data_IF_944737616304
#
_entry.id   IF_944737616304
#
_cell.length_a   1.000
_cell.length_b   1.000
_cell.length_c   1.000
_cell.angle_alpha   90.00
_cell.angle_beta   90.00
_cell.angle_gamma   90.00
#
_symmetry.space_group_name_H-M   'P 1'
#
loop_
_entity.id
_entity.type
_entity.pdbx_description
1 polymer ?
#
# COMPACT_ATOMS: atom_id res chain seq x y z
N UNK A 1 13.40 49.49 36.35
CA UNK A 1 12.18 49.04 35.06
C UNK A 1 11.58 49.38 35.08
N UNK A 2 10.56 49.53 34.21
CA UNK A 2 9.54 50.39 33.78
C UNK A 2 8.48 49.39 34.04
N UNK A 3 7.68 49.15 34.46
CA UNK A 3 6.25 48.59 34.77
C UNK A 3 6.04 48.24 33.66
N UNK A 4 5.80 49.00 32.27
CA UNK A 4 5.80 48.57 31.16
C UNK A 4 6.29 47.53 30.38
N UNK A 5 7.38 47.75 30.69
CA UNK A 5 8.48 46.67 30.00
C UNK A 5 8.73 45.74 30.38
N UNK A 6 8.00 45.32 31.52
CA UNK A 6 7.55 43.93 32.06
C UNK A 6 6.54 43.05 31.68
N UNK A 7 5.28 44.05 31.24
CA UNK A 7 4.17 44.03 31.03
C UNK A 7 4.41 43.20 29.76
N UNK A 8 5.10 43.97 28.48
CA UNK A 8 5.68 43.56 27.27
C UNK A 8 6.42 42.28 27.24
N UNK A 9 7.03 42.44 27.85
CA UNK A 9 8.22 41.00 28.34
C UNK A 9 7.30 39.61 28.60
N UNK A 10 6.18 39.41 29.38
CA UNK A 10 5.38 38.87 29.58
C UNK A 10 4.50 38.39 28.51
N UNK A 11 3.85 39.62 27.81
CA UNK A 11 2.85 38.74 26.64
C UNK A 11 3.29 38.39 25.52
N UNK A 12 4.70 39.22 25.26
CA UNK A 12 5.77 38.24 24.44
C UNK A 12 6.30 37.06 24.72
N UNK A 13 6.65 36.68 25.79
CA UNK A 13 6.71 34.94 26.24
C UNK A 13 5.49 34.17 26.48
N UNK A 14 4.34 34.89 26.21
CA UNK A 14 3.19 34.03 26.27
C UNK A 14 2.59 33.72 24.81
N UNK A 15 3.24 34.38 24.12
CA UNK A 15 2.61 34.15 22.66
C UNK A 15 3.58 33.68 21.87
N UNK A 16 4.93 33.56 22.34
CA UNK A 16 5.77 32.24 22.29
C UNK A 16 5.59 31.03 22.33
N UNK A 17 4.98 30.77 23.91
CA UNK A 17 4.55 29.00 24.29
C UNK A 17 3.16 28.83 23.27
N UNK A 18 2.56 30.00 22.92
CA UNK A 18 1.14 29.31 22.37
C UNK A 18 1.45 28.34 20.80
N UNK A 19 2.53 28.83 20.25
CA UNK A 19 2.96 28.67 18.71
C UNK A 19 3.61 27.03 18.52
N UNK A 20 3.84 26.21 19.66
CA UNK A 20 4.77 25.18 20.03
C UNK A 20 3.98 23.31 19.91
N UNK A 21 2.25 23.85 19.60
CA UNK A 21 1.63 22.37 19.33
C UNK A 21 1.53 22.38 18.29
N UNK A 22 2.38 21.86 17.74
CA UNK A 22 1.87 21.20 16.18
C UNK A 22 1.22 19.89 16.70
N UNK A 23 0.05 19.95 16.67
CA UNK A 23 -0.81 18.28 16.84
C UNK A 23 -0.31 17.63 15.40
N UNK A 24 1.05 16.75 15.71
CA UNK A 24 0.52 15.79 14.34
C UNK A 24 -0.36 14.76 14.58
N UNK A 25 -1.19 15.40 14.05
CA UNK A 25 -2.08 14.66 13.44
C UNK A 25 -1.55 13.19 13.04
N UNK A 26 -2.17 12.05 14.01
CA UNK A 26 -1.55 11.06 13.96
C UNK A 26 -1.83 10.20 12.73
N UNK A 27 -1.64 9.93 11.49
CA UNK A 27 -2.49 9.61 10.23
C UNK A 27 -2.99 8.08 10.56
N UNK A 28 -4.13 7.89 10.76
CA UNK A 28 -4.16 6.62 10.48
C UNK A 28 -4.09 6.12 9.33
N UNK A 29 -3.80 4.93 9.28
CA UNK A 29 -3.17 3.77 8.29
C UNK A 29 -4.17 2.47 8.60
N UNK A 30 -4.36 1.90 6.96
CA UNK A 30 -4.54 0.92 7.09
C UNK A 30 -4.04 -0.24 6.83
N UNK A 31 -4.13 -1.45 7.59
CA UNK A 31 -3.20 -2.72 7.00
C UNK A 31 -4.02 -3.42 6.77
N UNK A 32 -3.84 -4.10 6.28
CA UNK A 32 -4.34 -5.95 5.43
C UNK A 32 -3.10 -6.44 5.29
N UNK A 33 -3.46 -7.68 6.40
CA UNK A 33 -2.18 -8.95 7.02
C UNK A 33 -2.51 -9.82 5.92
N UNK A 34 -1.47 -10.24 5.52
CA UNK A 34 -1.29 -11.89 4.37
C UNK A 34 -1.47 -12.71 5.33
N UNK A 35 -1.68 -13.18 6.62
CA UNK A 35 -1.50 -14.00 7.68
C UNK A 35 -2.89 -15.32 7.14
N UNK A 36 -2.53 -16.50 7.81
CA UNK A 36 -3.36 -17.38 7.69
C UNK A 36 -5.05 -16.98 7.20
N UNK A 37 -5.36 -15.61 8.59
CA UNK A 37 -6.75 -15.04 8.65
C UNK A 37 -7.37 -15.02 7.59
N UNK A 38 -6.08 -13.83 6.97
CA UNK A 38 -6.50 -13.31 5.58
C UNK A 38 -8.11 -14.29 5.19
N UNK A 39 -9.09 -13.26 4.70
CA UNK A 39 -10.21 -14.23 4.34
C UNK A 39 -10.21 -13.91 2.73
N UNK A 40 -9.60 -13.20 2.12
CA UNK A 40 -9.06 -12.74 0.73
C UNK A 40 -8.06 -12.67 0.22
N UNK A 41 -6.67 -13.67 -0.03
CA UNK A 41 -5.26 -13.19 -0.02
C UNK A 41 -4.84 -12.22 -1.87
N UNK A 42 -5.69 -13.03 -2.55
CA UNK A 42 -5.88 -12.45 -3.73
C UNK A 42 -6.53 -11.42 -4.29
N UNK A 43 -7.34 -11.42 -3.12
CA UNK A 43 -8.39 -9.56 -3.82
C UNK A 43 -7.53 -8.60 -2.81
N UNK A 44 -6.51 -9.01 -1.82
CA UNK A 44 -5.81 -8.17 -1.23
C UNK A 44 -4.89 -7.57 -2.34
N UNK A 45 -4.17 -8.20 -2.95
CA UNK A 45 -3.07 -7.99 -3.64
C UNK A 45 -3.54 -7.17 -5.04
N UNK A 46 -4.75 -7.65 -5.64
CA UNK A 46 -5.56 -6.92 -6.29
C UNK A 46 -5.82 -5.43 -5.74
N UNK A 47 -6.22 -5.44 -4.62
CA UNK A 47 -6.34 -3.91 -3.83
C UNK A 47 -4.98 -3.29 -4.07
N UNK A 48 -4.22 -3.61 -3.62
CA UNK A 48 -2.83 -2.97 -3.51
C UNK A 48 -2.34 -2.55 -4.78
N UNK A 49 -2.37 -3.31 -5.86
CA UNK A 49 -2.20 -2.90 -7.32
C UNK A 49 -2.99 -2.02 -8.15
N UNK A 50 -4.40 -1.96 -7.27
CA UNK A 50 -5.39 -0.90 -7.98
C UNK A 50 -4.94 0.49 -7.50
N UNK A 51 -4.22 0.15 -6.33
CA UNK A 51 -4.16 1.45 -5.05
C UNK A 51 -3.18 2.15 -5.76
N UNK A 52 -1.51 1.46 -6.17
CA UNK A 52 -0.14 1.63 -7.07
C UNK A 52 -1.11 2.03 -8.36
N UNK A 53 -1.99 2.04 -9.34
CA UNK A 53 -2.42 1.58 -10.62
C UNK A 53 -2.91 3.69 -10.50
N UNK A 54 -3.42 4.01 -9.33
CA UNK A 54 -4.11 5.12 -9.14
C UNK A 54 -2.97 5.86 -8.82
N UNK A 55 -1.86 5.92 -8.88
CA UNK A 55 -0.71 6.84 -8.39
C UNK A 55 -0.59 6.52 -6.68
N UNK A 56 -1.21 6.14 -6.54
CA UNK A 56 -0.93 6.59 -4.88
C UNK A 56 0.34 5.15 -4.33
N UNK A 57 0.67 5.51 -3.13
CA UNK A 57 1.94 4.75 -2.23
C UNK A 57 1.31 3.97 -1.42
N UNK A 58 2.03 3.13 -1.51
CA UNK A 58 1.98 2.24 0.01
C UNK A 58 3.31 1.23 0.37
N UNK A 59 3.35 0.80 1.94
CA UNK A 59 4.52 0.18 2.36
C UNK A 59 3.71 -1.64 2.25
N UNK A 60 4.95 -2.37 1.86
CA UNK A 60 4.84 -3.51 2.10
C UNK A 60 6.37 -4.10 3.01
N UNK A 61 4.96 -4.43 4.42
CA UNK A 61 6.20 -4.68 5.45
C UNK A 61 6.11 -6.54 4.64
N UNK A 62 7.31 -6.66 4.57
CA UNK A 62 8.05 -8.00 4.11
C UNK A 62 8.09 -8.72 5.71
N UNK A 63 7.68 -10.35 5.28
CA UNK A 63 7.27 -10.93 6.09
C UNK A 63 6.95 -10.58 8.22
N UNK A 64 6.10 -9.67 7.78
CA UNK A 64 5.86 -9.00 8.91
C UNK A 64 4.28 -9.64 8.76
N UNK A 65 3.41 -10.07 10.10
CA UNK A 65 1.89 -11.03 9.65
C UNK A 65 1.50 -11.70 8.43
N UNK A 66 2.88 -11.94 7.61
CA UNK A 66 2.84 -13.04 6.13
C UNK A 66 3.14 -11.68 5.01
N UNK A 67 3.74 -10.86 5.02
CA UNK A 67 3.85 -10.21 4.22
C UNK A 67 2.75 -8.78 4.34
N UNK A 68 2.32 -8.01 5.05
CA UNK A 68 1.35 -7.23 5.24
C UNK A 68 1.60 -5.81 4.27
N UNK A 69 0.49 -5.57 3.81
CA UNK A 69 0.36 -4.14 3.02
C UNK A 69 -0.32 -2.75 4.17
N UNK A 70 0.67 -2.06 4.15
CA UNK A 70 0.06 -1.10 4.95
C UNK A 70 -0.19 0.55 3.91
N UNK A 71 -1.57 1.00 4.03
CA UNK A 71 -2.03 1.98 3.17
C UNK A 71 -2.05 3.20 3.92
N UNK A 72 -1.79 4.92 3.68
CA UNK A 72 -2.60 5.24 3.75
C UNK A 72 -4.38 4.90 4.07
N UNK A 73 -5.26 6.00 4.85
CA UNK A 73 -6.47 5.70 5.40
C UNK A 73 -6.52 6.58 4.11
N UNK A 74 -7.83 5.93 3.84
CA UNK A 74 -9.27 6.78 2.73
C UNK A 74 -10.30 5.96 2.93
N UNK A 75 -11.24 6.30 3.02
CA UNK A 75 -12.53 5.85 3.56
C UNK A 75 -13.17 5.17 1.90
N UNK A 76 -12.83 5.17 1.03
CA UNK A 76 -13.13 4.50 -0.42
C UNK A 76 -11.88 3.11 -0.09
N UNK A 77 -11.15 3.28 0.07
CA UNK A 77 -10.22 2.10 0.63
C UNK A 77 -10.98 0.76 1.39
N UNK A 78 -10.96 1.31 2.52
CA UNK A 78 -12.07 0.36 3.37
C UNK A 78 -12.90 -0.25 3.36
N UNK A 79 -14.15 0.99 2.14
CA UNK A 79 -15.02 0.05 1.58
C UNK A 79 -15.05 -0.61 0.54
N UNK A 80 -14.11 -1.04 0.07
CA UNK A 80 -13.20 -1.85 -1.18
C UNK A 80 -12.49 -3.36 -0.47
N UNK A 81 -12.32 -3.06 0.52
CA UNK A 81 -11.58 -4.45 1.58
C UNK A 81 -13.13 -4.89 1.96
N UNK A 82 -14.49 -3.98 2.09
CA UNK A 82 -15.27 -4.79 2.62
C UNK A 82 -15.70 -5.49 1.44
N UNK A 83 -16.28 -4.92 0.37
CA UNK A 83 -16.87 -5.09 -0.60
C UNK A 83 -16.25 -6.70 -1.49
N UNK A 84 -14.88 -6.33 -1.25
CA UNK A 84 -13.88 -7.39 -1.97
C UNK A 84 -13.53 -8.80 -0.85
N UNK A 85 -14.32 -8.85 0.23
CA UNK A 85 -14.22 -9.71 1.69
C UNK A 85 -12.58 -9.88 2.05
N UNK A 86 -11.94 -8.53 1.99
CA UNK A 86 -10.77 -8.71 2.83
C UNK A 86 -10.30 -8.21 4.26
N UNK A 87 -9.92 -8.60 4.62
CA UNK A 87 -9.90 -8.27 6.14
C UNK A 87 -8.77 -7.44 6.10
N UNK A 88 -9.19 -6.33 7.13
CA UNK A 88 -8.33 -4.98 7.52
C UNK A 88 -8.12 -4.73 8.71
N UNK A 89 -7.22 -3.88 9.19
CA UNK A 89 -7.37 -3.37 10.92
C UNK A 89 -6.95 -1.71 10.46
N UNK A 90 -7.30 -0.86 11.48
CA UNK A 90 -6.90 0.62 11.10
C UNK A 90 -5.83 0.77 12.32
N UNK A 91 -5.19 1.54 12.50
CA UNK A 91 -4.18 1.34 13.15
C UNK A 91 -3.91 3.07 13.23
N UNK A 92 -4.17 3.41 14.74
CA UNK A 92 -3.12 4.46 15.27
C UNK A 92 -1.80 4.52 14.74
N UNK A 93 -1.32 6.07 15.40
CA UNK A 93 -0.05 6.40 14.71
C UNK A 93 0.72 5.71 16.21
N UNK A 94 0.34 5.33 17.28
CA UNK A 94 1.06 4.30 18.01
C UNK A 94 1.57 3.29 17.72
N UNK A 95 0.25 2.17 17.12
CA UNK A 95 0.09 1.28 16.90
C UNK A 95 1.04 1.29 15.09
N UNK A 96 0.66 2.28 14.47
CA UNK A 96 1.58 2.37 13.30
C UNK A 96 3.36 2.40 13.39
N UNK A 97 3.55 3.43 14.86
CA UNK A 97 5.37 3.03 14.83
C UNK A 97 5.50 1.60 15.44
N UNK A 98 4.66 0.82 16.16
CA UNK A 98 4.97 -0.43 16.37
C UNK A 98 5.28 -1.47 15.20
N UNK A 99 3.86 -1.27 14.15
CA UNK A 99 4.24 -2.03 12.93
C UNK A 99 5.65 -1.70 12.49
N UNK A 100 6.10 -0.46 11.94
CA UNK A 100 7.16 -0.31 11.39
C UNK A 100 8.55 -1.12 12.32
N UNK A 101 8.05 -0.87 13.72
CA UNK A 101 9.53 -1.47 14.57
C UNK A 101 9.56 -2.54 14.05
N UNK A 102 8.69 -3.35 14.33
CA UNK A 102 9.02 -4.57 14.47
C UNK A 102 8.85 -5.32 12.99
N UNK A 103 8.23 -4.25 11.76
CA UNK A 103 8.91 -4.88 10.29
C UNK A 103 10.40 -4.53 10.10
N UNK A 104 11.58 -3.86 11.02
CA UNK A 104 12.99 -3.36 11.22
C UNK A 104 13.96 -4.52 11.74
N UNK A 105 12.86 -5.22 12.23
CA UNK A 105 13.39 -6.27 13.06
C UNK A 105 15.06 -7.24 12.20
N UNK A 106 15.89 -7.27 12.72
CA UNK A 106 16.87 -7.91 11.91
C UNK A 106 16.47 -9.22 12.24
N UNK A 107 16.30 -9.67 13.69
CA UNK A 107 16.26 -11.03 13.41
C UNK A 107 15.04 -12.01 13.36
N UNK A 108 14.09 -10.91 12.50
CA UNK A 108 12.74 -11.69 12.12
C UNK A 108 13.24 -11.84 10.33
N UNK A 109 14.08 -11.72 10.13
CA UNK A 109 13.84 -11.50 8.07
C UNK A 109 12.97 -10.31 7.61
N UNK A 110 12.63 -9.32 8.20
CA UNK A 110 11.75 -8.29 7.74
C UNK A 110 12.02 -6.93 7.22
N UNK A 111 11.24 -6.33 6.42
CA UNK A 111 11.68 -5.45 5.56
C UNK A 111 10.90 -4.62 5.76
N UNK A 112 11.07 -3.24 5.16
CA UNK A 112 9.81 -2.45 4.51
C UNK A 112 10.20 -2.25 3.30
N UNK A 113 9.21 -2.51 2.16
CA UNK A 113 9.59 -1.44 0.79
C UNK A 113 8.56 -0.90 0.24
N UNK A 114 8.64 0.45 0.25
CA UNK A 114 8.07 1.66 -0.55
C UNK A 114 7.54 0.77 -1.85
N UNK A 115 6.42 0.91 -2.34
CA UNK A 115 5.26 0.40 -3.73
C UNK A 115 5.14 1.77 -4.04
N UNK A 116 5.45 2.41 -5.04
CA UNK A 116 5.57 3.57 -5.47
C UNK A 116 4.78 3.47 -7.04
N UNK A 117 4.21 2.52 -7.72
CA UNK A 117 4.42 1.47 -9.46
C UNK A 117 3.65 0.17 -9.72
N UNK A 118 2.88 0.29 -10.31
CA UNK A 118 2.42 -0.88 -10.62
C UNK A 118 3.58 -1.32 -12.08
N UNK A 119 4.12 -2.83 -11.89
CA UNK A 119 4.45 -3.26 -13.32
C UNK A 119 3.19 -3.49 -14.07
N UNK A 120 3.62 -3.24 -15.56
CA UNK A 120 3.22 -3.83 -16.54
C UNK A 120 2.93 -5.47 -17.36
N UNK A 121 1.66 -6.02 -16.79
CA UNK A 121 1.90 -7.73 -17.10
C UNK A 121 1.46 -7.77 -18.39
N UNK A 122 2.47 -9.32 -18.85
CA UNK A 122 2.03 -9.61 -19.75
C UNK A 122 1.79 -10.96 -19.55
N UNK A 123 0.97 -11.87 -20.39
CA UNK A 123 0.84 -12.94 -19.98
C UNK A 123 1.30 -14.03 -21.77
N UNK A 124 1.80 -14.72 -21.99
CA UNK A 124 2.44 -15.25 -22.88
C UNK A 124 1.28 -16.54 -22.94
N UNK A 125 0.13 -16.08 -24.44
CA UNK A 125 -0.93 -17.63 -24.32
C UNK A 125 -1.17 -17.18 -25.62
N UNK A 126 -2.05 -17.65 -26.38
CA UNK A 126 -2.62 -18.12 -27.17
C UNK A 126 -4.02 -17.14 -27.41
N UNK A 127 -4.46 -16.45 -28.37
CA UNK A 127 -5.09 -15.31 -28.72
C UNK A 127 -6.92 -15.65 -28.28
N UNK A 128 -7.10 -16.70 -28.15
CA UNK A 128 -8.39 -17.73 -28.00
C UNK A 128 -8.10 -18.23 -26.51
N UNK A 129 -7.13 -18.36 -25.88
CA UNK A 129 -6.93 -18.95 -24.47
C UNK A 129 -7.57 -17.94 -23.47
N UNK A 130 -8.73 -18.64 -22.93
CA UNK A 130 -10.01 -18.59 -22.14
C UNK A 130 -9.19 -18.30 -20.49
N UNK A 131 -9.58 -17.37 -19.56
CA UNK A 131 -8.64 -17.58 -18.16
C UNK A 131 -8.52 -18.64 -17.45
N UNK A 132 -9.29 -19.66 -17.40
CA UNK A 132 -9.31 -21.05 -17.03
C UNK A 132 -8.71 -21.92 -17.73
N UNK A 133 -8.03 -21.70 -18.70
CA UNK A 133 -7.12 -22.27 -19.95
C UNK A 133 -5.70 -22.25 -18.56
N UNK A 134 -5.61 -21.29 -17.71
CA UNK A 134 -3.97 -20.95 -17.50
C UNK A 134 -3.96 -20.16 -16.51
N UNK A 135 -3.96 -20.89 -15.10
CA UNK A 135 -3.76 -20.41 -13.88
C UNK A 135 -3.14 -19.52 -13.54
N UNK A 136 -2.75 -18.10 -14.22
CA UNK A 136 -1.98 -17.09 -13.89
C UNK A 136 -2.84 -16.35 -13.97
N UNK A 137 -4.00 -16.47 -15.65
CA UNK A 137 -4.84 -15.96 -16.01
C UNK A 137 -6.19 -15.82 -15.12
N UNK A 138 -6.13 -16.57 -14.70
CA UNK A 138 -7.46 -17.22 -13.62
C UNK A 138 -7.02 -16.39 -12.41
N UNK A 139 -5.95 -15.90 -11.85
CA UNK A 139 -5.88 -15.71 -10.69
C UNK A 139 -5.50 -13.53 -10.68
N UNK A 140 -4.68 -13.42 -11.82
CA UNK A 140 -5.13 -12.00 -12.20
C UNK A 140 -6.60 -11.22 -12.61
N UNK A 141 -7.05 -12.70 -13.11
CA UNK A 141 -8.62 -12.16 -13.50
C UNK A 141 -9.77 -11.92 -12.28
N UNK A 142 -8.85 -13.46 -11.25
CA UNK A 142 -9.75 -13.43 -10.27
C UNK A 142 -9.52 -11.85 -8.86
N UNK A 143 -7.87 -11.79 -8.94
CA UNK A 143 -7.61 -10.56 -7.86
C UNK A 143 -7.67 -9.18 -8.96
N UNK A 144 -8.58 -9.07 -10.72
CA UNK A 144 -8.49 -7.80 -10.47
C UNK A 144 -7.57 -7.35 -11.07
N UNK A 145 -6.59 -7.80 -11.43
CA UNK A 145 -5.18 -6.81 -11.45
C UNK A 145 -5.26 -7.17 -13.68
N UNK A 146 -5.19 -6.21 -13.97
CA UNK A 146 -4.98 -5.93 -15.57
C UNK A 146 -3.94 -6.08 -15.81
N UNK A 147 -3.70 -7.15 -17.52
CA UNK A 147 -2.92 -7.79 -18.17
C UNK A 147 -2.62 -7.80 -19.47
N UNK A 148 -2.25 -7.83 -20.66
CA UNK A 148 -2.08 -7.98 -21.70
C UNK A 148 -1.72 -9.63 -21.87
N UNK A 149 -2.47 -10.26 -23.21
CA UNK A 149 -2.06 -11.42 -23.93
C UNK A 149 -1.43 -11.08 -25.11
N UNK A 150 -0.11 -11.83 -24.87
CA UNK A 150 1.32 -11.40 -26.03
C UNK A 150 1.15 -12.79 -26.73
N UNK A 151 1.17 -13.18 -28.15
CA UNK A 151 1.46 -14.57 -28.48
C UNK A 151 2.90 -13.93 -29.77
N UNK A 152 3.38 -15.04 -30.46
CA UNK A 152 4.31 -15.31 -31.36
C UNK A 152 4.30 -14.00 -31.94
N UNK A 153 3.29 -13.29 -32.77
CA UNK A 153 3.16 -12.23 -33.09
C UNK A 153 3.49 -10.93 -32.67
N UNK A 154 2.75 -10.66 -31.16
CA UNK A 154 3.31 -9.62 -30.88
C UNK A 154 4.86 -9.71 -29.95
N UNK A 155 5.37 -11.07 -29.58
CA UNK A 155 6.76 -11.23 -28.94
C UNK A 155 7.58 -10.83 -30.71
N UNK A 156 7.48 -11.07 -31.71
CA UNK A 156 7.93 -11.17 -32.92
C UNK A 156 8.30 -9.65 -33.24
N UNK A 157 7.21 -8.88 -33.47
CA UNK A 157 7.43 -7.62 -33.52
C UNK A 157 7.78 -6.81 -32.92
N UNK A 158 7.91 -7.35 -31.11
CA UNK A 158 9.11 -6.23 -30.21
C UNK A 158 7.98 -5.60 -29.11
N UNK A 159 7.00 -5.95 -29.09
CA UNK A 159 5.86 -5.62 -28.25
C UNK A 159 6.28 -5.57 -26.88
N UNK A 160 6.67 -7.06 -26.57
CA UNK A 160 7.46 -7.85 -25.32
C UNK A 160 8.17 -6.52 -24.46
N UNK A 161 8.90 -5.40 -25.31
CA UNK A 161 9.24 -4.31 -24.33
C UNK A 161 8.59 -3.55 -23.78
N UNK A 162 7.51 -3.11 -24.16
CA UNK A 162 6.53 -2.44 -23.58
C UNK A 162 6.18 -2.89 -22.29
N UNK A 163 6.53 -4.40 -21.73
CA UNK A 163 6.12 -4.56 -20.49
C UNK A 163 7.31 -5.31 -19.28
N UNK A 164 6.94 -5.20 -18.13
CA UNK A 164 8.11 -4.60 -17.34
C UNK A 164 7.96 -6.32 -16.21
N UNK A 165 7.01 -7.22 -16.70
CA UNK A 165 6.73 -8.86 -16.24
C UNK A 165 6.11 -9.50 -17.36
N UNK A 166 6.68 -10.87 -17.93
CA UNK A 166 5.98 -11.64 -18.70
C UNK A 166 6.03 -12.95 -18.04
N UNK A 167 4.65 -13.87 -18.00
CA UNK A 167 4.72 -14.78 -17.37
C UNK A 167 4.29 -16.08 -18.57
#
# INVERSE_FOLDING_TARGET
MNNNTIRYLFIFFISVLAFGQTQVMSQVKLLVSMEPSQTNHLKAYGIAYRHLLNGKELDWLLNYRGGSFLFNYEPGLEDECKQKNVSYELLNGTQTATAYADSQSDERNTDIVRLEKVARIAVYVPPNALPWDDAVQLVLEYAEIPYEKLWDEEVLTGKLKGFDWLH
#
